data_IF_883264346336
#
_entry.id   IF_883264346336
#
_cell.length_a   1.000
_cell.length_b   1.000
_cell.length_c   1.000
_cell.angle_alpha   90.00
_cell.angle_beta   90.00
_cell.angle_gamma   90.00
#
_symmetry.space_group_name_H-M   'P 1'
#
loop_
_entity.id
_entity.type
_entity.pdbx_description
1 polymer ?
#
# COMPACT_ATOMS: atom_id res chain seq x y z
N UNK A 1 6.58 -10.45 -10.04
CA UNK A 1 6.05 -10.27 -11.63
C UNK A 1 6.46 -9.60 -12.09
N UNK A 2 5.91 -9.36 -13.94
CA UNK A 2 6.41 -9.00 -14.69
C UNK A 2 5.14 -8.47 -15.55
N UNK A 3 4.38 -7.13 -15.07
CA UNK A 3 3.54 -7.07 -15.31
C UNK A 3 3.19 -5.44 -16.19
N UNK A 4 4.63 -4.80 -16.27
CA UNK A 4 4.73 -4.06 -16.78
C UNK A 4 4.94 -3.98 -18.46
N UNK A 5 4.48 -3.56 -19.05
CA UNK A 5 4.31 -3.80 -20.40
C UNK A 5 5.98 -2.88 -21.15
N UNK A 6 6.19 -3.31 -22.08
CA UNK A 6 7.59 -2.26 -22.78
C UNK A 6 7.01 -0.62 -22.72
N UNK A 7 5.78 -0.95 -23.70
CA UNK A 7 5.42 0.52 -23.62
C UNK A 7 4.98 1.72 -22.46
N UNK A 8 4.60 0.78 -21.63
CA UNK A 8 4.68 1.40 -20.37
C UNK A 8 5.97 1.95 -19.82
N UNK A 9 6.27 1.38 -19.68
CA UNK A 9 7.81 1.24 -19.55
C UNK A 9 8.66 2.59 -20.31
N UNK A 10 8.21 1.88 -21.62
CA UNK A 10 9.30 3.60 -21.99
C UNK A 10 8.50 4.71 -21.98
N UNK A 11 7.00 4.72 -22.00
CA UNK A 11 6.02 6.04 -21.35
C UNK A 11 6.88 6.69 -20.24
N UNK A 12 6.89 5.51 -19.06
CA UNK A 12 7.67 6.08 -17.97
C UNK A 12 8.61 6.95 -18.04
N UNK A 13 9.78 6.19 -18.87
CA UNK A 13 11.21 7.07 -19.34
C UNK A 13 11.37 7.98 -19.99
N UNK A 14 10.09 8.02 -20.52
CA UNK A 14 9.97 9.51 -21.45
C UNK A 14 9.11 10.68 -20.65
N UNK A 15 8.44 10.62 -19.56
CA UNK A 15 7.83 11.67 -18.36
C UNK A 15 9.04 11.73 -18.02
N UNK A 16 9.68 10.98 -17.33
CA UNK A 16 11.12 11.32 -16.76
C UNK A 16 11.95 11.76 -16.75
N UNK A 17 12.17 11.38 -18.55
CA UNK A 17 13.30 12.79 -19.45
C UNK A 17 12.67 13.72 -19.78
N UNK A 18 11.59 13.97 -20.50
CA UNK A 18 11.35 14.89 -20.83
C UNK A 18 9.61 15.69 -20.14
N UNK A 19 9.09 14.89 -19.07
CA UNK A 19 8.03 15.95 -18.33
C UNK A 19 6.97 15.23 -19.30
N UNK A 20 5.40 16.06 -19.44
CA UNK A 20 4.41 15.41 -20.05
C UNK A 20 3.77 17.64 -20.03
N UNK A 21 3.11 16.83 -21.19
CA UNK A 21 1.92 18.15 -21.17
C UNK A 21 0.71 18.11 -20.41
N UNK A 22 -0.07 19.06 -19.61
CA UNK A 22 -1.21 18.89 -19.50
C UNK A 22 -2.24 20.19 -19.77
N UNK A 23 -3.44 20.06 -19.31
CA UNK A 23 -4.66 21.17 -19.80
C UNK A 23 -4.79 21.83 -18.54
N UNK A 24 -4.84 23.25 -18.62
CA UNK A 24 -4.69 23.88 -17.39
C UNK A 24 -5.76 25.02 -18.09
N UNK A 25 -6.87 25.38 -16.75
CA UNK A 25 -7.63 26.58 -17.25
C UNK A 25 -7.39 27.62 -16.68
N UNK A 26 -7.08 28.71 -17.60
CA UNK A 26 -6.61 29.77 -17.05
C UNK A 26 -7.32 31.16 -17.11
N UNK A 27 -7.91 31.92 -16.45
CA UNK A 27 -8.52 33.18 -16.66
C UNK A 27 -8.09 34.32 -17.42
N UNK A 28 -8.04 34.63 -18.18
CA UNK A 28 -7.53 35.83 -19.00
C UNK A 28 -8.62 37.02 -19.10
N UNK A 29 -8.04 38.52 -18.75
CA UNK A 29 -8.68 39.72 -18.36
C UNK A 29 -8.76 40.27 -20.01
N UNK A 30 -9.94 40.02 -20.60
CA UNK A 30 -10.25 40.51 -22.02
C UNK A 30 -9.95 42.13 -22.30
N UNK A 31 -10.06 42.57 -21.59
CA UNK A 31 -10.56 44.23 -21.26
C UNK A 31 -11.59 44.38 -21.59
N UNK A 32 -12.44 44.04 -23.26
CA UNK A 32 -13.62 44.26 -23.33
C UNK A 32 -14.66 43.09 -22.80
N UNK A 33 -14.34 42.26 -22.66
CA UNK A 33 -15.50 41.40 -22.31
C UNK A 33 -15.07 40.74 -20.99
N UNK A 34 -14.24 41.04 -20.20
CA UNK A 34 -14.19 40.83 -18.70
C UNK A 34 -13.42 39.40 -19.07
N UNK A 35 -13.20 38.46 -17.75
CA UNK A 35 -12.43 37.08 -17.73
C UNK A 35 -13.10 36.35 -18.16
N UNK A 36 -12.00 35.74 -19.12
CA UNK A 36 -12.56 33.91 -20.22
C UNK A 36 -11.85 33.46 -19.58
N UNK A 37 -12.15 32.05 -19.20
CA UNK A 37 -11.54 30.97 -19.27
C UNK A 37 -11.10 30.38 -20.59
N UNK A 38 -10.08 30.38 -20.72
CA UNK A 38 -9.10 29.39 -21.69
C UNK A 38 -8.32 28.37 -21.43
N UNK A 39 -8.72 26.88 -22.14
CA UNK A 39 -7.43 26.18 -21.93
C UNK A 39 -6.17 26.28 -22.39
N UNK A 40 -5.46 26.07 -21.57
CA UNK A 40 -4.02 26.41 -22.05
C UNK A 40 -3.37 24.70 -22.13
N UNK A 41 -2.42 24.61 -22.82
CA UNK A 41 -1.07 23.12 -22.64
C UNK A 41 -0.44 23.86 -21.78
N UNK A 42 -0.08 23.43 -20.82
CA UNK A 42 1.05 23.61 -19.57
C UNK A 42 2.44 22.55 -19.63
N UNK A 43 3.31 22.46 -19.93
CA UNK A 43 3.80 21.54 -19.88
C UNK A 43 4.74 21.59 -18.50
N UNK A 44 4.26 20.24 -17.94
CA UNK A 44 5.28 20.14 -16.66
C UNK A 44 6.49 18.83 -16.70
N UNK A 45 7.65 19.36 -15.87
CA UNK A 45 8.85 18.73 -16.04
C UNK A 45 9.35 18.49 -14.27
N UNK A 46 9.49 17.58 -13.88
CA UNK A 46 10.55 17.20 -12.56
C UNK A 46 11.62 16.52 -12.55
N UNK A 47 12.67 17.21 -12.63
CA UNK A 47 13.62 16.51 -12.51
C UNK A 47 13.66 15.59 -11.38
N UNK A 48 13.79 13.90 -11.93
CA UNK A 48 14.08 12.58 -11.23
C UNK A 48 14.84 12.77 -9.43
N UNK A 49 15.67 13.29 -9.69
CA UNK A 49 16.67 13.42 -8.30
C UNK A 49 16.40 14.84 -8.03
N UNK A 50 15.58 15.82 -8.39
CA UNK A 50 15.23 16.72 -7.04
C UNK A 50 15.52 17.68 -6.39
N UNK A 51 16.05 17.77 -5.48
CA UNK A 51 16.79 18.88 -5.00
C UNK A 51 18.19 17.97 -4.71
N UNK A 52 18.22 16.83 -5.06
CA UNK A 52 19.75 15.99 -4.78
C UNK A 52 20.48 16.08 -6.43
N UNK A 53 21.90 15.80 -5.98
CA UNK A 53 22.71 15.44 -7.57
C UNK A 53 21.88 14.46 -7.83
N UNK A 54 22.59 13.86 -9.05
CA UNK A 54 22.42 12.74 -9.78
C UNK A 54 22.80 11.51 -8.93
N UNK A 55 24.29 11.55 -8.49
CA UNK A 55 24.59 10.24 -7.71
C UNK A 55 24.38 10.05 -6.38
N UNK A 56 23.78 11.59 -5.79
CA UNK A 56 23.45 11.22 -4.57
C UNK A 56 21.89 10.80 -4.55
N UNK A 57 21.12 11.14 -5.34
CA UNK A 57 19.83 10.21 -5.60
C UNK A 57 20.15 8.69 -6.13
N UNK A 58 20.55 8.14 -6.64
CA UNK A 58 21.24 6.58 -7.37
C UNK A 58 22.19 5.87 -6.37
N UNK A 59 22.82 6.31 -5.39
CA UNK A 59 23.34 6.11 -4.41
C UNK A 59 21.97 5.70 -3.41
N UNK A 60 20.64 6.27 -3.35
CA UNK A 60 19.78 6.04 -2.16
C UNK A 60 19.10 4.80 -3.25
N UNK A 61 19.13 4.29 -4.13
CA UNK A 61 18.82 3.16 -4.82
C UNK A 61 19.42 2.42 -5.26
N UNK A 62 21.10 2.10 -5.18
CA UNK A 62 21.76 1.34 -5.37
C UNK A 62 23.34 1.74 -4.64
N UNK A 63 23.72 0.71 -4.01
CA UNK A 63 25.04 0.63 -3.32
C UNK A 63 26.13 0.79 -4.08
N UNK A 64 26.46 2.10 -4.82
CA UNK A 64 27.19 2.00 -5.93
C UNK A 64 29.08 1.71 -5.47
N UNK A 65 29.21 1.85 -4.62
CA UNK A 65 30.55 1.72 -3.51
C UNK A 65 30.76 -0.30 -3.51
N UNK A 66 30.19 -0.64 -3.86
CA UNK A 66 29.84 -2.49 -3.93
C UNK A 66 30.15 -2.53 -5.70
N UNK A 67 29.05 -1.91 -6.47
CA UNK A 67 29.12 -2.47 -8.03
C UNK A 67 30.59 -1.95 -8.70
N UNK A 68 30.35 -3.21 -9.53
CA UNK A 68 31.46 -3.17 -10.40
C UNK A 68 31.47 -1.84 -11.59
N UNK A 69 32.28 -1.89 -11.49
CA UNK A 69 32.64 -0.69 -12.89
C UNK A 69 32.37 -1.18 -14.23
N UNK A 70 32.25 -0.25 -15.21
CA UNK A 70 32.15 -0.81 -16.42
C UNK A 70 33.74 -0.23 -16.59
N UNK A 71 34.21 0.18 -16.39
CA UNK A 71 35.24 0.90 -16.56
C UNK A 71 36.33 0.62 -15.96
N UNK A 72 37.44 -0.57 -16.25
CA UNK A 72 38.45 -0.59 -15.27
C UNK A 72 39.69 -0.44 -14.86
N UNK A 73 39.27 0.96 -15.06
CA UNK A 73 40.29 1.79 -14.57
C UNK A 73 39.83 2.83 -13.00
N UNK A 74 38.78 2.56 -12.69
CA UNK A 74 38.23 2.57 -11.64
C UNK A 74 37.86 1.35 -10.46
N UNK A 75 37.54 1.37 -9.29
CA UNK A 75 37.43 0.45 -8.64
C UNK A 75 35.94 -0.10 -8.58
N UNK A 76 35.30 0.95 -8.81
CA UNK A 76 33.43 0.82 -8.08
C UNK A 76 33.33 1.42 -9.35
N UNK A 77 31.60 1.30 -9.48
CA UNK A 77 30.41 1.93 -10.40
C UNK A 77 30.44 3.39 -9.64
N UNK A 78 30.65 4.03 -8.58
CA UNK A 78 30.72 5.47 -8.11
C UNK A 78 31.82 5.91 -9.03
N UNK A 79 32.88 5.73 -8.91
CA UNK A 79 34.06 6.56 -9.23
C UNK A 79 34.07 6.40 -11.02
N UNK A 80 33.54 5.45 -11.44
CA UNK A 80 33.02 5.30 -12.90
C UNK A 80 32.58 6.77 -13.37
N UNK A 81 31.11 6.05 -12.42
CA UNK A 81 30.07 7.70 -12.47
C UNK A 81 30.44 8.53 -12.53
N UNK A 82 31.11 8.86 -11.39
CA UNK A 82 31.61 10.57 -11.05
C UNK A 82 32.66 10.78 -12.00
N UNK A 83 33.55 10.23 -12.35
CA UNK A 83 34.85 10.74 -13.55
C UNK A 83 34.33 10.80 -14.75
N UNK A 84 32.78 10.16 -15.14
CA UNK A 84 31.74 10.36 -16.89
C UNK A 84 31.15 11.41 -16.58
N UNK A 85 30.03 11.17 -15.48
CA UNK A 85 29.51 11.85 -15.71
C UNK A 85 29.63 13.87 -14.78
N UNK A 86 30.45 13.57 -14.24
CA UNK A 86 31.11 15.08 -13.60
C UNK A 86 32.37 15.68 -14.06
N UNK A 87 33.40 14.27 -14.26
CA UNK A 87 34.56 15.23 -14.10
C UNK A 87 35.24 15.14 -15.63
N UNK A 88 35.00 14.80 -16.23
CA UNK A 88 34.61 14.37 -18.23
C UNK A 88 32.79 15.29 -18.61
N UNK A 89 32.37 14.71 -18.26
CA UNK A 89 30.91 15.14 -18.78
C UNK A 89 30.96 14.28 -20.11
N UNK A 90 31.42 13.35 -20.28
CA UNK A 90 31.37 12.50 -21.95
C UNK A 90 30.57 10.98 -21.88
N UNK A 91 29.27 11.11 -21.35
CA UNK A 91 27.99 10.16 -20.82
C UNK A 91 27.05 11.53 -21.14
N UNK A 92 25.86 9.90 -22.40
CA UNK A 92 25.10 10.59 -22.82
C UNK A 92 23.72 11.06 -20.82
N UNK A 93 23.14 12.64 -21.19
CA UNK A 93 21.88 12.30 -20.81
C UNK A 93 21.35 10.91 -20.23
N UNK A 94 21.01 10.70 -19.00
CA UNK A 94 20.03 9.40 -19.00
C UNK A 94 20.86 7.98 -19.14
N UNK A 95 22.31 8.34 -19.13
CA UNK A 95 22.90 7.23 -18.93
C UNK A 95 22.77 5.82 -18.29
N UNK A 96 22.07 6.20 -17.21
CA UNK A 96 21.70 4.81 -16.44
C UNK A 96 20.27 3.91 -16.77
N UNK A 97 19.48 4.55 -17.48
CA UNK A 97 18.08 3.73 -18.12
C UNK A 97 19.22 3.02 -19.44
N UNK A 98 20.11 3.49 -19.93
CA UNK A 98 20.91 2.10 -20.73
C UNK A 98 21.86 1.08 -19.90
N UNK A 99 22.01 1.20 -19.11
CA UNK A 99 23.11 0.64 -18.36
C UNK A 99 22.00 -0.76 -17.27
N UNK A 100 22.53 -1.97 -17.85
CA UNK A 100 22.05 -2.95 -17.03
C UNK A 100 22.31 -3.14 -15.77
N UNK A 101 23.27 -2.64 -15.27
CA UNK A 101 23.75 -2.69 -13.57
C UNK A 101 22.36 -2.07 -12.98
N UNK A 102 21.66 -1.27 -13.18
CA UNK A 102 20.53 -0.50 -12.84
C UNK A 102 18.98 -1.77 -12.90
N UNK A 103 19.21 -2.48 -13.94
CA UNK A 103 17.86 -3.51 -14.19
C UNK A 103 16.55 -2.39 -14.59
N UNK A 104 16.77 -1.42 -15.06
CA UNK A 104 15.82 -0.53 -15.51
C UNK A 104 15.11 -0.66 -16.83
N UNK A 105 15.68 -1.45 -17.93
CA UNK A 105 15.55 -1.87 -18.85
C UNK A 105 14.17 -2.77 -18.92
N UNK A 106 13.33 -3.02 -20.17
CA UNK A 106 12.39 -3.75 -20.33
C UNK A 106 13.09 -5.00 -20.52
N UNK A 107 12.69 -5.86 -19.78
CA UNK A 107 13.26 -7.49 -19.83
C UNK A 107 13.93 -7.60 -18.48
N UNK A 108 14.10 -6.71 -17.31
CA UNK A 108 13.88 -6.78 -16.44
C UNK A 108 12.62 -7.00 -15.35
N UNK A 109 12.69 -7.03 -14.03
CA UNK A 109 11.93 -7.11 -12.99
C UNK A 109 10.91 -5.71 -13.24
N UNK A 110 9.92 -5.50 -12.33
CA UNK A 110 9.04 -4.28 -12.40
C UNK A 110 9.80 -3.23 -11.18
N UNK A 111 10.10 -4.38 -10.32
CA UNK A 111 10.49 -3.71 -9.07
C UNK A 111 11.42 -3.02 -8.98
N UNK A 112 12.66 -2.84 -9.70
CA UNK A 112 13.42 -1.19 -9.66
C UNK A 112 13.06 -0.68 -10.59
N UNK A 113 12.35 -0.51 -11.49
CA UNK A 113 11.86 0.78 -12.06
C UNK A 113 10.27 1.34 -11.00
N UNK A 114 9.81 0.42 -10.24
CA UNK A 114 8.72 1.17 -9.13
C UNK A 114 9.55 1.90 -7.97
N UNK A 115 10.59 1.29 -7.78
CA UNK A 115 11.71 1.88 -6.99
C UNK A 115 11.89 3.19 -7.10
N UNK A 116 12.48 3.25 -8.66
CA UNK A 116 13.09 4.46 -8.70
C UNK A 116 11.77 5.74 -9.00
N UNK A 117 10.84 5.13 -9.36
CA UNK A 117 9.76 6.23 -9.63
C UNK A 117 8.84 6.48 -7.91
N UNK A 118 9.13 5.75 -7.03
CA UNK A 118 9.10 5.96 -5.83
C UNK A 118 9.99 7.10 -4.97
N UNK A 119 11.18 6.82 -5.23
CA UNK A 119 12.33 7.08 -4.69
C UNK A 119 12.14 9.09 -5.73
N UNK A 120 11.72 9.27 -6.69
CA UNK A 120 11.29 10.27 -7.39
C UNK A 120 10.78 11.68 -6.64
N UNK A 121 9.83 10.58 -5.71
CA UNK A 121 8.35 11.36 -5.20
C UNK A 121 8.86 11.46 -3.88
N UNK A 122 9.98 10.33 -3.35
CA UNK A 122 10.24 10.54 -1.83
C UNK A 122 10.45 12.41 -1.24
N UNK A 123 10.18 12.65 -0.22
CA UNK A 123 10.37 13.54 0.72
C UNK A 123 11.73 14.26 0.98
N UNK A 124 12.63 13.05 0.47
CA UNK A 124 13.78 13.62 0.75
C UNK A 124 14.26 14.09 -0.72
N UNK A 125 13.76 13.97 -1.69
CA UNK A 125 14.05 13.78 -2.84
C UNK A 125 13.74 14.96 -3.86
N UNK A 126 12.28 14.79 -4.07
CA UNK A 126 11.36 15.97 -4.51
C UNK A 126 11.39 17.11 -3.81
N UNK A 127 10.68 18.09 -4.31
CA UNK A 127 10.70 20.18 -4.16
C UNK A 127 9.23 19.99 -3.54
N UNK A 128 9.28 20.21 -2.74
CA UNK A 128 7.37 20.47 -2.24
C UNK A 128 6.80 21.23 -2.65
N UNK A 129 7.39 22.78 -3.40
CA UNK A 129 6.64 23.41 -4.20
C UNK A 129 6.60 22.95 -5.54
N UNK A 130 7.27 21.78 -6.14
CA UNK A 130 7.51 21.20 -7.53
C UNK A 130 6.20 20.61 -7.78
N UNK A 131 6.30 19.97 -9.51
CA UNK A 131 4.68 19.21 -9.52
C UNK A 131 4.57 18.05 -9.18
N UNK A 132 5.59 17.67 -8.34
CA UNK A 132 5.02 15.97 -7.61
C UNK A 132 3.88 15.62 -7.77
N UNK A 133 2.70 16.26 -7.47
CA UNK A 133 1.55 15.49 -7.51
C UNK A 133 1.15 15.47 -9.05
N UNK A 134 1.17 16.06 -9.32
CA UNK A 134 1.14 16.11 -11.41
C UNK A 134 1.89 14.81 -12.06
N UNK A 135 2.95 14.55 -11.03
CA UNK A 135 3.67 13.12 -11.36
C UNK A 135 3.06 11.81 -11.35
N UNK A 136 2.35 11.69 -9.85
CA UNK A 136 1.92 11.32 -9.05
C UNK A 136 0.58 10.55 -9.97
N UNK A 137 -0.42 11.46 -10.32
CA UNK A 137 -1.38 11.30 -11.15
C UNK A 137 -1.08 10.49 -12.79
N UNK A 138 0.41 11.55 -12.89
CA UNK A 138 0.83 11.02 -14.44
C UNK A 138 1.25 9.51 -14.51
N UNK A 139 1.71 9.15 -12.91
CA UNK A 139 2.64 7.62 -13.25
C UNK A 139 1.03 6.41 -12.90
N UNK A 140 0.62 7.18 -12.06
CA UNK A 140 -0.62 6.27 -12.06
C UNK A 140 -1.20 5.97 -13.17
N UNK A 141 -1.64 6.84 -13.82
CA UNK A 141 -2.18 7.06 -15.39
C UNK A 141 -1.72 5.78 -16.19
N UNK A 142 -0.52 5.62 -16.27
CA UNK A 142 0.50 4.95 -17.01
C UNK A 142 0.71 3.26 -16.29
N UNK A 143 0.49 3.37 -15.32
CA UNK A 143 0.52 1.98 -13.91
C UNK A 143 -0.67 1.06 -14.13
N UNK A 144 -1.55 2.06 -13.85
CA UNK A 144 -3.28 1.19 -13.76
C UNK A 144 -3.16 0.40 -14.78
N UNK A 145 -3.18 0.29 -15.76
CA UNK A 145 -3.26 -0.28 -17.22
C UNK A 145 -2.33 -1.67 -17.12
N UNK A 146 -1.57 -1.61 -16.18
CA UNK A 146 -0.19 -3.12 -16.14
C UNK A 146 -0.48 -3.49 -14.86
N UNK A 147 -1.54 -3.11 -13.60
CA UNK A 147 -2.04 -3.96 -12.60
C UNK A 147 -0.83 -3.17 -11.47
N UNK A 148 -0.70 -1.58 -11.42
CA UNK A 148 0.80 -1.36 -10.45
C UNK A 148 -0.07 0.29 -10.27
N UNK A 149 -0.35 0.27 -8.94
CA UNK A 149 -0.14 1.76 -8.55
C UNK A 149 0.79 2.64 -7.31
N UNK A 150 0.82 3.31 -7.95
CA UNK A 150 1.78 4.17 -6.44
C UNK A 150 0.83 4.75 -5.11
N UNK A 151 0.90 4.62 -4.06
CA UNK A 151 0.54 4.95 -3.24
C UNK A 151 0.61 5.93 -2.10
N UNK A 152 0.23 6.78 -1.21
CA UNK A 152 0.63 7.76 0.04
C UNK A 152 0.62 6.71 1.07
N UNK A 153 1.66 5.90 1.17
CA UNK A 153 2.02 4.79 2.52
C UNK A 153 2.00 5.37 3.85
N UNK A 154 2.77 6.16 4.17
CA UNK A 154 3.11 6.97 5.12
C UNK A 154 3.30 8.22 5.27
N UNK A 155 3.73 9.28 6.33
CA UNK A 155 4.44 10.31 6.37
C UNK A 155 5.44 10.84 7.15
N UNK A 156 6.60 11.36 6.81
CA UNK A 156 7.51 12.21 7.37
C UNK A 156 7.48 13.68 7.07
N UNK A 157 7.64 14.31 8.45
CA UNK A 157 7.23 15.75 8.55
C UNK A 157 5.88 15.96 8.12
N UNK A 158 4.89 15.60 8.41
CA UNK A 158 3.59 15.45 7.10
C UNK A 158 3.82 15.94 6.31
N UNK A 159 4.70 15.20 5.37
CA UNK A 159 4.90 14.70 3.96
C UNK A 159 4.06 13.35 3.33
N UNK A 160 3.82 13.20 2.32
CA UNK A 160 3.49 11.86 2.07
C UNK A 160 4.83 11.11 1.02
N UNK A 161 4.74 9.99 1.80
CA UNK A 161 5.95 8.93 1.13
C UNK A 161 5.14 8.35 0.50
N UNK A 162 5.32 7.66 -0.82
CA UNK A 162 4.73 6.96 -1.87
C UNK A 162 5.91 5.69 -1.69
N UNK A 163 4.87 4.41 -1.80
CA UNK A 163 5.26 3.17 -2.37
C UNK A 163 4.25 2.65 -3.40
N UNK A 164 4.77 1.37 -3.51
CA UNK A 164 3.96 1.24 -4.95
C UNK A 164 3.09 -0.62 -4.46
N UNK A 165 2.16 -0.94 -4.71
CA UNK A 165 1.32 -1.84 -5.01
C UNK A 165 0.86 -2.29 -6.37
N UNK A 166 0.40 -3.49 -6.10
CA UNK A 166 -0.74 -3.97 -7.59
C UNK A 166 -1.99 -3.17 -7.28
N UNK A 167 -2.18 -2.45 -8.67
CA UNK A 167 -3.61 -2.06 -8.45
C UNK A 167 -4.93 -2.86 -9.09
N UNK A 168 -5.88 -2.82 -8.40
CA UNK A 168 -7.05 -3.64 -8.23
C UNK A 168 -8.06 -2.66 -9.07
N UNK A 169 -8.28 -2.97 -10.38
CA UNK A 169 -9.46 -2.02 -11.15
C UNK A 169 -10.51 -2.00 -10.57
N UNK A 170 -10.99 -1.01 -10.11
CA UNK A 170 -12.34 -0.88 -9.46
C UNK A 170 -13.25 -1.23 -10.60
N UNK A 171 -13.00 -0.58 -11.88
CA UNK A 171 -14.29 -0.45 -13.03
C UNK A 171 -14.11 -1.46 -13.92
N UNK A 172 -12.93 -2.45 -13.89
CA UNK A 172 -13.00 -4.13 -14.09
C UNK A 172 -14.14 -5.14 -13.29
N UNK A 173 -15.27 -4.35 -13.01
CA UNK A 173 -16.24 -5.08 -12.08
C UNK A 173 -15.97 -5.55 -10.50
N UNK A 174 -16.76 -4.56 -9.84
CA UNK A 174 -16.16 -5.47 -8.27
C UNK A 174 -16.87 -6.69 -8.31
N UNK A 175 -15.88 -7.51 -8.71
CA UNK A 175 -16.40 -8.93 -8.96
C UNK A 175 -17.01 -9.40 -7.49
N UNK A 176 -17.54 -10.84 -7.14
CA UNK A 176 -17.46 -11.31 -5.87
C UNK A 176 -15.90 -11.38 -5.35
N UNK A 177 -15.26 -11.65 -5.65
CA UNK A 177 -13.55 -11.50 -5.16
C UNK A 177 -13.64 -10.44 -3.89
N UNK A 178 -14.26 -9.43 -4.51
CA UNK A 178 -13.75 -7.95 -3.48
C UNK A 178 -14.52 -7.50 -2.79
N UNK A 179 -15.22 -8.22 -2.50
CA UNK A 179 -16.04 -7.82 -1.28
C UNK A 179 -15.51 -8.08 0.18
N UNK A 180 -15.60 -7.34 0.91
CA UNK A 180 -15.05 -7.20 2.21
C UNK A 180 -15.66 -8.78 2.90
N UNK A 181 -16.42 -9.40 2.82
CA UNK A 181 -16.57 -10.94 2.89
C UNK A 181 -16.46 -11.99 2.24
N UNK A 182 -16.12 -11.85 0.72
CA UNK A 182 -15.04 -12.72 0.08
C UNK A 182 -13.55 -12.77 0.43
N UNK A 183 -13.02 -11.67 0.93
CA UNK A 183 -12.05 -11.44 1.62
C UNK A 183 -11.64 -12.05 2.57
N UNK A 184 -12.61 -12.09 3.73
CA UNK A 184 -12.71 -13.05 4.65
C UNK A 184 -13.66 -14.18 5.11
N UNK A 185 -13.54 -14.85 3.61
CA UNK A 185 -14.59 -15.56 3.88
C UNK A 185 -14.71 -17.33 4.69
N UNK A 186 -12.85 -17.49 5.02
CA UNK A 186 -12.51 -18.34 5.51
C UNK A 186 -12.80 -18.04 7.63
N UNK A 187 -13.36 -17.01 7.78
CA UNK A 187 -13.87 -16.41 9.08
C UNK A 187 -15.31 -16.80 9.20
N UNK A 188 -15.83 -16.78 7.99
CA UNK A 188 -17.45 -16.61 8.23
C UNK A 188 -17.99 -18.19 8.14
N UNK A 189 -18.44 -18.30 9.04
CA UNK A 189 -19.22 -19.75 9.30
C UNK A 189 -20.84 -20.15 8.85
N UNK A 190 -21.07 -21.30 8.74
CA UNK A 190 -22.16 -21.52 8.70
C UNK A 190 -22.92 -22.05 9.58
N UNK A 191 -23.68 -21.70 10.32
CA UNK A 191 -24.58 -23.02 11.85
C UNK A 191 -25.61 -22.97 11.29
N UNK A 192 -26.62 -24.15 11.55
CA UNK A 192 -27.85 -24.44 11.24
C UNK A 192 -28.35 -23.38 9.79
N UNK A 193 -27.84 -23.00 9.07
CA UNK A 193 -27.95 -21.79 7.86
C UNK A 193 -27.69 -20.70 8.66
N UNK A 194 -27.56 -20.60 9.39
CA UNK A 194 -27.29 -18.93 10.01
C UNK A 194 -25.58 -18.64 9.99
N UNK A 195 -25.37 -17.23 8.87
CA UNK A 195 -24.11 -16.85 9.41
C UNK A 195 -23.67 -16.30 11.00
N UNK A 196 -22.22 -16.84 11.13
CA UNK A 196 -21.51 -16.51 12.48
C UNK A 196 -20.20 -15.65 11.77
N UNK A 197 -20.40 -14.36 12.39
CA UNK A 197 -19.14 -13.34 11.60
C UNK A 197 -18.35 -13.58 13.29
N UNK A 198 -16.80 -14.10 12.71
CA UNK A 198 -15.59 -14.11 13.38
C UNK A 198 -14.76 -12.79 13.13
N UNK A 199 -15.12 -12.11 12.54
CA UNK A 199 -14.45 -11.15 11.87
C UNK A 199 -14.28 -9.86 12.76
N UNK A 200 -15.59 -9.46 13.09
CA UNK A 200 -15.76 -7.64 13.58
C UNK A 200 -16.54 -7.94 15.08
N UNK A 201 -16.55 -9.44 15.46
CA UNK A 201 -17.13 -9.34 16.65
C UNK A 201 -18.40 -9.09 16.87
N UNK A 202 -19.19 -9.05 18.23
CA UNK A 202 -20.33 -8.57 18.77
C UNK A 202 -20.60 -6.82 18.53
N UNK A 203 -20.95 -6.53 17.45
CA UNK A 203 -20.98 -5.29 16.98
C UNK A 203 -22.69 -4.63 17.52
N UNK A 204 -22.81 -3.74 18.68
CA UNK A 204 -23.99 -3.54 19.04
C UNK A 204 -25.05 -2.84 17.66
N UNK A 205 -26.21 -3.07 18.17
CA UNK A 205 -27.40 -2.36 17.03
C UNK A 205 -26.81 -1.33 16.67
N UNK A 206 -26.77 -0.56 17.95
CA UNK A 206 -26.77 1.19 17.63
C UNK A 206 -25.26 1.65 16.78
N UNK A 207 -24.67 0.81 16.69
CA UNK A 207 -23.35 0.90 15.90
C UNK A 207 -24.20 0.81 14.35
N UNK A 208 -24.72 0.01 14.21
CA UNK A 208 -25.44 -0.51 12.68
C UNK A 208 -26.16 0.57 12.33
N UNK A 209 -27.44 0.93 13.21
CA UNK A 209 -28.17 1.80 12.85
C UNK A 209 -27.30 3.70 12.36
N UNK A 210 -25.88 3.74 13.04
CA UNK A 210 -25.30 4.85 13.04
C UNK A 210 -24.66 4.61 11.57
N UNK A 211 -24.04 3.56 10.71
CA UNK A 211 -23.52 3.31 9.71
C UNK A 211 -24.51 3.46 8.70
N UNK A 212 -25.16 3.17 9.03
CA UNK A 212 -26.51 3.15 7.98
C UNK A 212 -27.29 4.43 7.76
N UNK A 213 -26.92 5.31 8.61
CA UNK A 213 -27.46 6.65 8.87
C UNK A 213 -26.54 7.80 8.37
N UNK A 214 -25.50 7.17 8.07
CA UNK A 214 -24.39 7.62 7.45
C UNK A 214 -24.46 7.48 5.96
N UNK A 215 -24.87 6.13 5.22
CA UNK A 215 -24.50 5.82 4.42
C UNK A 215 -25.99 6.37 3.26
N UNK A 216 -27.45 6.50 4.28
CA UNK A 216 -28.53 7.09 3.60
C UNK A 216 -27.84 9.24 3.31
N UNK A 217 -27.17 9.26 4.76
CA UNK A 217 -26.79 10.83 4.04
C UNK A 217 -25.81 11.21 2.97
N UNK A 218 -25.21 9.93 2.50
CA UNK A 218 -24.45 9.92 1.17
C UNK A 218 -24.78 9.09 0.01
N UNK A 219 -26.28 9.67 0.15
CA UNK A 219 -27.21 8.84 -0.89
C UNK A 219 -26.77 10.01 -2.54
N UNK A 220 -25.32 10.62 -3.09
CA UNK A 220 -25.33 11.03 -3.30
C UNK A 220 -26.34 11.06 -4.59
N UNK A 221 -27.21 11.81 -5.11
CA UNK A 221 -27.98 11.81 -6.34
C UNK A 221 -27.28 11.50 -7.73
N UNK A 222 -27.53 10.30 -8.45
CA UNK A 222 -26.95 10.22 -9.77
C UNK A 222 -28.19 9.87 -11.05
N UNK A 223 -27.94 10.02 -12.38
CA UNK A 223 -28.53 9.04 -13.36
C UNK A 223 -27.98 7.84 -14.00
N UNK A 224 -28.27 6.88 -14.22
CA UNK A 224 -27.57 5.78 -15.13
C UNK A 224 -28.62 6.10 -16.21
N UNK A 225 -27.49 5.40 -16.96
CA UNK A 225 -28.74 4.97 -18.61
C UNK A 225 -28.14 3.74 -19.12
N UNK A 226 -29.11 2.86 -18.56
CA UNK A 226 -29.50 0.90 -18.83
C UNK A 226 -28.59 0.31 -19.76
N UNK A 227 -28.80 1.48 -21.29
CA UNK A 227 -28.86 1.01 -22.29
C UNK A 227 -27.77 1.91 -22.95
N UNK A 228 -26.44 1.58 -23.61
CA UNK A 228 -26.03 2.63 -24.29
C UNK A 228 -26.42 3.12 -25.76
N UNK A 229 -27.61 2.37 -25.98
CA UNK A 229 -28.15 3.09 -27.54
C UNK A 229 -29.23 3.41 -27.33
N UNK A 230 -29.93 3.69 -25.63
CA UNK A 230 -31.25 4.27 -25.36
C UNK A 230 -31.48 5.47 -24.79
N UNK A 231 -32.15 6.74 -24.36
CA UNK A 231 -31.67 7.96 -24.14
C UNK A 231 -32.86 7.89 -22.74
N UNK A 232 -33.24 6.55 -22.65
CA UNK A 232 -33.55 6.48 -21.09
C UNK A 232 -33.12 6.69 -20.03
N UNK A 233 -33.38 7.80 -19.39
CA UNK A 233 -32.21 7.96 -17.78
C UNK A 233 -32.74 7.83 -16.84
N UNK A 234 -32.55 6.74 -15.80
CA UNK A 234 -32.84 6.20 -14.45
C UNK A 234 -32.02 7.30 -13.03
N UNK A 235 -33.00 8.13 -12.71
CA UNK A 235 -32.46 8.37 -11.68
C UNK A 235 -32.75 7.51 -10.61
N UNK A 236 -31.74 7.48 -9.49
CA UNK A 236 -31.18 6.44 -8.70
C UNK A 236 -30.01 7.56 -7.43
N UNK A 237 -29.36 6.66 -6.76
CA UNK A 237 -28.14 7.43 -5.87
C UNK A 237 -27.30 6.56 -5.69
N UNK A 238 -25.94 6.56 -5.08
CA UNK A 238 -25.12 5.81 -4.79
C UNK A 238 -25.35 4.67 -4.07
N UNK A 239 -26.27 5.35 -2.73
CA UNK A 239 -26.01 4.04 -1.76
C UNK A 239 -27.16 3.12 -2.71
N UNK A 240 -28.55 3.34 -3.24
CA UNK A 240 -29.74 2.46 -4.24
C UNK A 240 -28.94 1.81 -5.08
N UNK A 241 -27.39 2.46 -6.05
CA UNK A 241 -26.39 1.51 -7.29
C UNK A 241 -25.68 0.30 -6.29
N UNK A 242 -25.14 0.86 -5.41
CA UNK A 242 -24.29 -0.39 -4.22
C UNK A 242 -25.08 -1.31 -3.39
N UNK A 243 -26.59 -0.82 -3.35
CA UNK A 243 -27.90 -2.40 -2.81
C UNK A 243 -27.96 -3.09 -4.15
N UNK A 244 -27.93 -2.30 -5.07
CA UNK A 244 -28.31 -3.17 -6.47
C UNK A 244 -27.35 -4.42 -6.85
N UNK A 245 -25.84 -3.73 -6.23
CA UNK A 245 -25.01 -4.42 -7.12
C UNK A 245 -24.74 -5.75 -5.74
N UNK A 246 -25.05 -4.82 -4.57
CA UNK A 246 -24.64 -6.34 -3.68
C UNK A 246 -25.35 -7.17 -3.73
N UNK A 247 -26.65 -7.19 -4.37
CA UNK A 247 -27.97 -8.14 -4.34
C UNK A 247 -27.50 -9.20 -5.74
N UNK A 248 -26.90 -8.36 -6.07
CA UNK A 248 -26.66 -9.12 -7.82
C UNK A 248 -25.06 -10.07 -7.67
N UNK A 249 -24.64 -9.49 -6.43
CA UNK A 249 -23.43 -10.15 -6.44
C UNK A 249 -23.39 -11.50 -5.28
N UNK A 250 -24.23 -11.22 -4.55
CA UNK A 250 -24.22 -12.08 -3.09
C UNK A 250 -25.51 -12.78 -3.29
N UNK A 251 -26.32 -12.70 -4.44
CA UNK A 251 -27.66 -13.53 -4.67
C UNK A 251 -28.57 -13.32 -3.40
N UNK A 252 -30.36 -13.08 -4.22
CA UNK A 252 -31.45 -13.13 -3.40
C UNK A 252 -31.41 -13.48 -2.46
N UNK A 253 -30.98 -15.30 -2.52
CA UNK A 253 -31.34 -16.11 -1.54
C UNK A 253 -30.50 -16.23 -0.19
N UNK A 254 -29.26 -15.32 0.23
CA UNK A 254 -28.25 -15.09 0.90
C UNK A 254 -28.94 -14.06 1.94
N UNK A 255 -30.14 -13.41 1.76
CA UNK A 255 -30.70 -12.13 2.13
C UNK A 255 -31.53 -12.66 2.73
N UNK A 256 -31.55 -12.47 4.21
CA UNK A 256 -32.89 -12.98 5.05
C UNK A 256 -33.88 -12.36 4.95
N UNK A 257 -33.49 -10.96 4.37
CA UNK A 257 -34.56 -9.69 4.15
C UNK A 257 -35.15 -9.02 2.91
N UNK A 258 -36.63 -9.71 2.38
CA UNK A 258 -37.30 -9.45 1.60
C UNK A 258 -36.98 -8.30 0.44
N UNK A 259 -36.27 -8.54 -0.27
CA UNK A 259 -35.43 -8.01 -1.46
C UNK A 259 -36.16 -6.56 -1.62
N UNK A 260 -37.85 -6.93 -2.28
CA UNK A 260 -38.31 -5.81 -2.51
C UNK A 260 -39.31 -4.77 -1.60
N UNK A 261 -38.34 -5.36 -0.21
CA UNK A 261 -38.87 -4.07 0.54
C UNK A 261 -37.51 -3.45 1.22
N UNK A 262 -36.27 -3.83 0.69
CA UNK A 262 -35.06 -3.15 0.91
C UNK A 262 -35.15 -1.59 0.31
N UNK A 263 -36.24 -1.44 -0.88
CA UNK A 263 -36.29 -0.29 -1.49
C UNK A 263 -37.52 0.30 -0.88
N UNK A 264 -38.24 0.22 0.13
CA UNK A 264 -39.68 0.95 0.82
C UNK A 264 -39.03 1.74 1.97
N UNK A 265 -39.64 2.74 1.92
CA UNK A 265 -39.36 4.10 3.34
C UNK A 265 -38.93 3.41 4.57
N UNK A 266 -38.61 2.33 4.95
CA UNK A 266 -37.87 1.74 6.47
C UNK A 266 -36.55 1.09 5.63
N UNK A 267 -36.01 1.24 4.62
CA UNK A 267 -34.54 0.59 3.96
C UNK A 267 -33.59 1.03 5.15
N UNK A 268 -33.57 2.05 6.42
CA UNK A 268 -32.62 2.10 7.14
C UNK A 268 -32.50 0.77 8.03
N UNK A 269 -33.79 0.98 8.56
CA UNK A 269 -34.02 -0.14 10.34
C UNK A 269 -33.79 -2.02 8.94
N UNK A 270 -33.65 -1.95 7.83
CA UNK A 270 -33.64 -3.39 7.26
C UNK A 270 -31.64 -3.43 7.24
N UNK A 271 -31.00 -2.33 6.47
CA UNK A 271 -29.97 -2.64 6.18
C UNK A 271 -29.12 -2.89 7.52
N UNK A 272 -29.92 -2.34 8.90
CA UNK A 272 -29.26 -2.23 10.44
C UNK A 272 -29.16 -3.43 10.59
N UNK A 273 -30.10 -4.63 10.10
CA UNK A 273 -30.76 -5.78 10.46
C UNK A 273 -29.90 -7.00 9.84
N UNK A 274 -29.03 -6.20 8.97
CA UNK A 274 -28.44 -7.56 8.27
C UNK A 274 -27.30 -7.62 8.61
N UNK A 275 -26.78 -8.92 8.12
CA UNK A 275 -25.37 -9.76 8.90
C UNK A 275 -23.92 -8.65 8.95
N UNK A 276 -23.66 -8.59 9.75
CA UNK A 276 -22.77 -7.20 10.10
C UNK A 276 -21.75 -6.62 8.79
N UNK A 277 -20.95 -8.28 8.54
CA UNK A 277 -20.12 -7.65 7.39
C UNK A 277 -20.53 -7.48 5.84
N UNK A 278 -22.16 -7.71 5.85
CA UNK A 278 -22.51 -7.44 4.71
C UNK A 278 -22.71 -5.83 4.58
N UNK A 279 -23.02 -5.28 5.57
CA UNK A 279 -23.09 -3.53 5.33
C UNK A 279 -21.21 -3.30 5.47
N UNK A 280 -20.21 -3.60 5.26
CA UNK A 280 -19.16 -3.18 4.81
C UNK A 280 -18.85 -3.65 3.52
N UNK A 281 -19.58 -4.65 2.97
CA UNK A 281 -19.48 -4.76 1.31
C UNK A 281 -20.05 -3.77 0.61
N UNK A 282 -21.33 -3.17 1.40
CA UNK A 282 -22.42 -2.37 0.94
C UNK A 282 -21.51 -1.23 1.12
N UNK A 283 -20.70 -0.63 2.14
CA UNK A 283 -19.90 0.81 2.35
C UNK A 283 -18.85 1.08 1.46
N UNK A 284 -18.29 -0.10 1.40
CA UNK A 284 -17.05 -0.63 0.20
C UNK A 284 -17.75 -0.22 -1.74
N UNK A 285 -19.12 -0.33 -1.68
CA UNK A 285 -19.74 -0.80 -2.85
C UNK A 285 -20.02 1.12 -3.25
N UNK A 286 -20.62 1.62 -2.23
CA UNK A 286 -21.20 3.01 -1.89
C UNK A 286 -20.22 3.82 -2.38
N UNK A 287 -18.98 3.57 -0.85
CA UNK A 287 -17.74 4.23 -1.46
C UNK A 287 -17.35 4.43 -3.44
N UNK A 288 -17.72 3.44 -4.39
CA UNK A 288 -17.24 3.48 -5.93
C UNK A 288 -18.51 3.93 -6.47
N UNK A 289 -19.57 3.89 -5.88
CA UNK A 289 -20.40 4.54 -6.87
C UNK A 289 -20.48 6.34 -6.39
N UNK A 290 -20.03 6.59 -5.48
CA UNK A 290 -19.67 8.00 -5.30
C UNK A 290 -18.68 8.64 -5.97
N UNK A 291 -19.13 10.05 -6.14
CA UNK A 291 -17.61 11.13 -6.93
C UNK A 291 -16.57 11.24 -6.10
N UNK A 292 -15.47 11.88 -7.22
CA UNK A 292 -14.46 12.16 -6.06
C UNK A 292 -14.87 13.32 -5.16
N UNK A 293 -16.01 14.01 -4.86
CA UNK A 293 -15.45 15.17 -4.42
C UNK A 293 -16.50 14.84 -3.04
N UNK A 294 -17.17 13.08 -3.00
CA UNK A 294 -17.81 12.89 -1.69
C UNK A 294 -17.22 12.23 -0.77
N UNK A 295 -15.89 10.89 -1.63
CA UNK A 295 -15.92 10.15 -1.35
C UNK A 295 -14.19 10.25 -0.09
N UNK A 296 -13.86 11.33 0.20
CA UNK A 296 -13.05 11.69 1.54
C UNK A 296 -13.93 12.25 2.34
N UNK A 297 -15.09 13.07 2.58
CA UNK A 297 -16.11 13.03 3.47
C UNK A 297 -16.59 12.25 3.99
N UNK A 298 -17.20 10.82 3.26
CA UNK A 298 -17.60 9.73 3.27
C UNK A 298 -16.83 9.00 4.55
N UNK A 299 -15.75 8.99 3.76
CA UNK A 299 -14.48 8.21 4.58
C UNK A 299 -14.90 8.72 5.88
N UNK A 300 -14.40 9.95 6.30
CA UNK A 300 -14.53 10.60 7.65
C UNK A 300 -15.19 10.19 8.39
N UNK A 301 -17.08 10.40 7.85
CA UNK A 301 -17.75 9.53 8.75
C UNK A 301 -17.63 8.47 9.22
N UNK A 302 -17.43 7.26 8.21
CA UNK A 302 -17.36 5.89 8.42
C UNK A 302 -16.75 5.61 9.49
N UNK A 303 -15.45 6.17 9.40
CA UNK A 303 -13.87 5.66 10.39
C UNK A 303 -14.23 6.45 11.97
N UNK A 304 -15.20 7.46 11.32
CA UNK A 304 -15.34 8.11 12.84
C UNK A 304 -16.64 7.12 13.64
N UNK A 305 -17.42 6.64 12.68
CA UNK A 305 -18.35 5.64 13.36
C UNK A 305 -17.68 4.69 13.76
N UNK A 306 -17.27 3.58 12.84
CA UNK A 306 -15.82 2.89 13.29
C UNK A 306 -15.11 3.32 14.71
N UNK A 307 -14.56 4.42 14.75
CA UNK A 307 -13.94 5.13 16.32
C UNK A 307 -14.79 4.59 17.26
N UNK A 308 -16.07 5.48 16.98
CA UNK A 308 -16.97 5.46 18.10
C UNK A 308 -17.36 4.05 18.21
N UNK A 309 -17.73 3.20 17.93
CA UNK A 309 -18.33 1.11 17.79
C UNK A 309 -17.16 0.53 18.33
N UNK A 310 -16.11 1.09 18.54
CA UNK A 310 -15.15 0.16 18.97
C UNK A 310 -14.43 -0.49 17.71
N UNK A 311 -15.11 -0.23 16.72
CA UNK A 311 -14.29 -1.19 15.38
C UNK A 311 -12.92 -1.67 15.18
N UNK A 312 -12.33 -2.44 14.88
CA UNK A 312 -10.86 -2.30 14.56
C UNK A 312 -10.85 -2.58 13.16
N UNK A 313 -11.86 -1.57 12.39
CA UNK A 313 -11.38 -1.07 11.16
C UNK A 313 -11.30 0.25 10.49
N UNK A 314 -10.71 0.09 9.42
CA UNK A 314 -11.33 1.60 8.56
C UNK A 314 -11.34 1.29 7.35
N UNK A 315 -11.97 2.06 6.39
CA UNK A 315 -12.36 2.64 5.13
C UNK A 315 -11.08 3.16 4.70
N UNK A 316 -10.45 2.81 4.02
CA UNK A 316 -9.07 3.18 3.36
C UNK A 316 -9.37 4.56 2.03
N UNK A 317 -8.49 4.81 1.59
CA UNK A 317 -8.30 5.59 0.38
C UNK A 317 -8.94 5.02 -0.91
N UNK A 318 -8.86 4.20 -1.02
CA UNK A 318 -9.08 3.14 -2.29
C UNK A 318 -10.47 2.79 -1.88
N UNK A 319 -11.37 2.61 -0.87
CA UNK A 319 -12.76 2.47 -0.63
C UNK A 319 -12.84 1.14 -0.11
N UNK A 320 -11.61 0.51 0.30
CA UNK A 320 -11.46 -0.61 0.88
C UNK A 320 -11.43 -0.86 2.53
N UNK A 321 -12.35 -1.44 3.10
CA UNK A 321 -12.49 -1.92 4.50
C UNK A 321 -10.96 -2.59 4.93
N UNK A 322 -10.49 -1.82 5.47
CA UNK A 322 -8.75 -2.76 5.85
C UNK A 322 -8.96 -2.52 7.93
N UNK A 323 -8.59 -4.12 7.98
CA UNK A 323 -7.86 -3.78 9.96
C UNK A 323 -7.17 -2.79 10.29
N UNK A 324 -7.80 -2.14 11.09
CA UNK A 324 -7.27 -1.00 11.73
C UNK A 324 -5.85 -1.87 12.62
N UNK A 325 -4.99 -1.45 12.56
CA UNK A 325 -3.78 -2.06 13.23
C UNK A 325 -3.49 -1.01 14.44
N UNK A 326 -4.22 -0.87 15.67
CA UNK A 326 -4.04 -0.31 16.53
C UNK A 326 -2.84 -0.31 17.54
N UNK A 327 -1.99 -1.06 17.19
CA UNK A 327 -0.67 -1.17 17.40
C UNK A 327 0.24 -1.89 16.39
N UNK A 328 0.08 -1.24 15.50
CA UNK A 328 1.04 -1.19 14.83
C UNK A 328 2.36 -0.62 15.69
N UNK A 329 3.70 -1.23 15.42
CA UNK A 329 4.65 -1.18 16.06
C UNK A 329 5.52 -0.02 15.16
N UNK A 330 4.95 0.16 14.05
CA UNK A 330 5.23 0.67 12.60
C UNK A 330 4.77 2.70 13.05
N UNK A 331 5.16 2.85 14.06
CA UNK A 331 5.23 4.19 14.46
C UNK A 331 5.96 5.35 13.23
N UNK A 332 5.95 5.83 12.93
CA UNK A 332 6.43 7.52 12.27
C UNK A 332 8.52 6.98 12.16
N UNK A 333 8.40 6.82 13.93
CA UNK A 333 10.04 6.48 14.03
C UNK A 333 10.75 4.77 13.43
N UNK A 334 9.84 4.55 13.49
CA UNK A 334 9.77 2.74 12.50
C UNK A 334 10.93 3.11 11.84
N UNK A 335 9.87 4.04 10.25
CA UNK A 335 10.53 4.12 9.13
C UNK A 335 11.82 4.41 9.19
N UNK A 336 11.95 5.81 10.01
CA UNK A 336 12.80 6.61 9.68
C UNK A 336 13.89 5.67 10.06
N UNK A 337 13.93 4.68 11.16
CA UNK A 337 15.46 3.59 11.75
C UNK A 337 15.37 3.34 10.63
N UNK A 338 14.68 2.28 9.99
CA UNK A 338 14.76 1.21 8.62
C UNK A 338 15.40 2.25 7.63
N UNK A 339 15.20 3.30 7.88
CA UNK A 339 16.38 4.09 6.48
C UNK A 339 17.80 4.35 7.29
N UNK A 340 17.82 4.32 8.48
CA UNK A 340 19.19 4.26 8.71
C UNK A 340 19.76 2.48 8.61
N UNK A 341 19.64 1.81 8.51
CA UNK A 341 20.06 0.11 8.44
C UNK A 341 21.05 0.28 7.34
N UNK A 342 22.23 0.21 7.17
CA UNK A 342 22.99 0.05 6.20
C UNK A 342 23.41 -1.37 5.34
N UNK A 343 22.98 -2.32 6.38
CA UNK A 343 22.72 -3.41 5.35
C UNK A 343 21.54 -3.97 4.48
N UNK A 344 21.70 -3.58 3.10
CA UNK A 344 20.37 -3.22 1.76
C UNK A 344 19.96 -4.35 2.10
N UNK A 345 20.51 -5.40 2.38
CA UNK A 345 19.07 -7.09 2.38
C UNK A 345 18.35 -6.75 3.54
N UNK A 346 18.92 -6.32 4.54
CA UNK A 346 18.27 -6.30 5.79
C UNK A 346 16.98 -5.48 5.53
N UNK A 347 17.53 -3.72 4.89
CA UNK A 347 16.46 -2.76 4.61
C UNK A 347 14.89 -3.87 3.97
N UNK A 348 15.57 -3.99 2.77
CA UNK A 348 14.96 -4.49 1.94
C UNK A 348 13.89 -5.48 1.72
N UNK A 349 13.86 -6.37 2.94
CA UNK A 349 13.37 -7.58 3.98
C UNK A 349 12.72 -6.94 4.71
N UNK A 350 12.84 -5.81 5.22
CA UNK A 350 11.31 -5.05 6.23
C UNK A 350 11.07 -4.23 5.34
N UNK A 351 11.17 -3.13 4.66
CA UNK A 351 10.40 -2.62 3.77
C UNK A 351 9.25 -3.17 3.05
N UNK A 352 9.61 -4.72 2.28
CA UNK A 352 8.61 -5.66 1.81
C UNK A 352 7.73 -6.00 2.62
N UNK A 353 7.80 -6.93 4.09
CA UNK A 353 7.77 -6.74 5.03
C UNK A 353 6.38 -6.21 5.39
N UNK A 354 6.89 -5.11 5.43
CA UNK A 354 6.10 -3.75 6.00
C UNK A 354 5.17 -3.35 4.75
N UNK A 355 5.27 -3.23 3.89
CA UNK A 355 4.43 -2.88 2.66
C UNK A 355 3.39 -3.22 1.99
N UNK A 356 3.68 -5.44 2.28
CA UNK A 356 3.16 -6.50 2.26
C UNK A 356 1.91 -6.09 3.56
N UNK A 357 2.69 -6.19 4.60
CA UNK A 357 1.55 -5.82 5.78
C UNK A 357 -0.03 -5.12 6.09
N UNK A 358 0.61 -4.08 5.10
CA UNK A 358 -0.27 -3.07 5.02
C UNK A 358 -1.29 -3.33 3.68
N UNK A 359 -0.90 -4.17 2.82
CA UNK A 359 -2.03 -4.62 2.07
C UNK A 359 -3.54 -5.28 2.59
N UNK A 360 -4.58 -4.91 2.18
CA UNK A 360 -5.89 -5.20 2.39
C UNK A 360 -5.97 -7.07 2.25
N UNK A 361 -5.68 -7.41 1.86
CA UNK A 361 -5.63 -9.37 1.65
C UNK A 361 -4.51 -10.57 2.23
N UNK A 362 -5.45 -11.64 2.99
CA UNK A 362 -5.30 -11.72 4.07
C UNK A 362 -3.80 -12.50 3.48
N UNK A 363 -3.76 -12.70 2.11
CA UNK A 363 -2.26 -13.85 1.69
C UNK A 363 -1.09 -12.52 1.78
N UNK A 364 -1.31 -11.34 1.64
CA UNK A 364 -0.35 -10.38 1.55
C UNK A 364 0.28 -10.14 3.43
N UNK A 365 -0.51 -10.58 4.33
CA UNK A 365 -0.50 -10.45 5.56
C UNK A 365 0.63 -11.77 6.07
N UNK A 366 -0.21 -12.95 5.65
CA UNK A 366 0.96 -14.01 5.41
C UNK A 366 2.33 -13.68 4.93
N UNK A 367 2.22 -13.40 3.41
CA UNK A 367 3.58 -13.09 2.95
C UNK A 367 4.74 -12.20 3.94
N UNK A 368 3.88 -11.20 4.18
CA UNK A 368 4.70 -10.24 5.72
C UNK A 368 5.34 -10.77 6.43
N UNK A 369 4.49 -11.75 7.11
CA UNK A 369 4.66 -12.63 8.52
C UNK A 369 6.38 -13.73 7.86
N UNK A 370 6.25 -13.96 6.53
CA UNK A 370 7.45 -14.90 6.00
C UNK A 370 8.56 -13.68 5.86
N UNK A 371 8.58 -12.95 5.25
CA UNK A 371 9.44 -11.73 5.04
C UNK A 371 9.73 -11.04 6.25
N UNK A 372 8.96 -10.81 7.30
CA UNK A 372 10.08 -10.04 8.67
C UNK A 372 10.56 -11.70 9.21
N UNK A 373 10.25 -12.68 9.29
CA UNK A 373 11.44 -14.12 9.70
C UNK A 373 12.10 -13.71 8.56
N UNK A 374 12.70 -13.36 7.27
CA UNK A 374 13.31 -13.48 6.54
C UNK A 374 14.71 -12.47 7.05
N UNK A 375 13.64 -11.40 7.30
CA UNK A 375 14.59 -10.41 8.24
C UNK A 375 15.10 -10.48 9.43
N UNK A 376 14.73 -11.14 10.39
CA UNK A 376 14.95 -11.67 12.02
C UNK A 376 16.15 -13.04 11.24
N UNK A 377 16.27 -13.61 10.30
CA UNK A 377 17.13 -14.80 10.11
C UNK A 377 18.37 -13.99 9.38
N UNK A 378 18.32 -12.83 8.64
CA UNK A 378 19.23 -11.60 8.00
C UNK A 378 19.71 -11.07 9.29
N UNK A 379 18.90 -10.26 10.07
CA UNK A 379 19.41 -9.91 11.66
C UNK A 379 20.80 -10.41 12.21
N UNK A 380 20.25 -11.82 12.35
CA UNK A 380 20.76 -13.11 13.27
C UNK A 380 22.68 -13.38 12.62
N UNK A 381 22.56 -12.91 11.49
CA UNK A 381 24.01 -12.96 10.32
C UNK A 381 24.03 -11.78 10.33
N UNK A 382 24.12 -10.25 10.83
CA UNK A 382 24.77 -9.15 10.52
C UNK A 382 26.12 -8.62 10.85
N UNK A 383 26.70 -9.58 11.90
CA UNK A 383 27.99 -9.41 12.05
C UNK A 383 28.90 -10.76 11.56
N UNK A 384 29.18 -10.40 10.11
CA UNK A 384 29.52 -11.40 9.10
C UNK A 384 30.95 -12.01 9.48
N UNK A 385 31.78 -11.12 10.67
CA UNK A 385 32.92 -11.91 11.18
C UNK A 385 33.08 -13.32 12.23
N UNK A 386 31.51 -13.42 12.49
CA UNK A 386 30.99 -14.32 13.93
C UNK A 386 30.20 -15.37 12.99
N UNK A 387 29.60 -16.64 13.32
CA UNK A 387 28.93 -17.66 12.93
C UNK A 387 27.44 -16.62 13.50
N UNK A 388 26.14 -17.56 13.13
CA UNK A 388 24.92 -17.54 13.31
C UNK A 388 24.79 -17.31 15.16
N UNK A 389 25.62 -17.94 15.64
CA UNK A 389 25.06 -17.86 17.31
C UNK A 389 25.95 -16.55 17.73
N UNK A 390 26.99 -16.69 17.39
CA UNK A 390 27.86 -15.58 17.64
C UNK A 390 27.51 -13.92 17.62
N UNK A 391 26.91 -13.96 16.30
CA UNK A 391 26.39 -12.80 15.95
C UNK A 391 25.20 -12.74 16.31
N UNK A 392 24.20 -13.69 16.96
CA UNK A 392 22.87 -13.52 17.54
C UNK A 392 23.34 -12.74 18.94
N UNK A 393 24.49 -13.70 19.84
CA UNK A 393 24.60 -13.00 20.89
C UNK A 393 25.62 -11.46 20.63
N UNK A 394 25.70 -11.17 19.98
CA UNK A 394 26.79 -9.92 19.76
C UNK A 394 25.29 -8.96 19.86
N UNK A 395 24.69 -9.14 18.68
CA UNK A 395 22.88 -8.13 18.89
C UNK A 395 22.43 -8.13 20.36
N UNK A 396 22.32 -8.88 20.85
CA UNK A 396 21.67 -9.25 22.50
C UNK A 396 22.55 -8.63 23.49
N UNK A 397 24.15 -8.75 22.86
CA UNK A 397 24.88 -7.67 24.21
C UNK A 397 24.31 -6.25 23.61
N UNK A 398 24.89 -5.95 22.48
CA UNK A 398 24.09 -4.39 22.19
C UNK A 398 22.60 -4.00 22.53
N UNK A 399 22.36 -4.53 22.39
CA UNK A 399 20.34 -4.05 22.43
C UNK A 399 20.20 -4.31 24.12
N UNK A 400 21.27 -5.16 24.73
CA UNK A 400 21.19 -5.40 26.53
C UNK A 400 21.78 -3.99 27.53
N UNK A 401 22.54 -3.73 26.43
CA UNK A 401 23.85 -2.37 27.05
C UNK A 401 24.28 -2.88 28.54
N UNK A 402 24.85 -4.09 28.19
CA UNK A 402 25.51 -4.62 29.34
C UNK A 402 24.55 -5.26 30.99
N UNK A 403 23.35 -5.30 30.77
CA UNK A 403 22.61 -5.80 31.47
C UNK A 403 22.20 -6.97 31.62
N UNK A 404 22.31 -8.01 32.44
CA UNK A 404 22.14 -9.06 32.27
C UNK A 404 20.92 -9.48 32.72
N UNK A 405 19.96 -9.05 32.70
CA UNK A 405 18.62 -9.23 33.02
C UNK A 405 17.80 -9.40 31.42
N UNK A 406 18.03 -7.79 30.91
CA UNK A 406 18.19 -7.57 30.00
C UNK A 406 18.90 -8.83 28.45
N UNK A 407 19.87 -9.57 28.65
CA UNK A 407 20.30 -10.27 27.81
C UNK A 407 19.29 -11.77 28.08
N UNK A 408 18.90 -11.80 29.09
CA UNK A 408 18.37 -13.28 29.37
C UNK A 408 17.11 -13.16 28.52
N UNK A 409 16.55 -11.72 28.98
CA UNK A 409 14.77 -11.24 28.24
C UNK A 409 15.39 -11.56 27.10
N UNK A 410 16.08 -10.44 25.76
CA UNK A 410 16.13 -10.95 24.59
C UNK A 410 16.66 -12.27 24.20
N UNK A 411 17.54 -13.37 25.12
CA UNK A 411 17.88 -14.25 24.13
C UNK A 411 17.14 -15.04 24.24
N UNK A 412 16.15 -15.27 25.34
CA UNK A 412 14.67 -15.64 25.54
C UNK A 412 13.84 -15.63 24.06
N UNK A 413 13.62 -14.49 23.84
CA UNK A 413 12.85 -13.89 22.91
C UNK A 413 13.48 -14.52 21.23
N UNK A 414 14.71 -14.52 21.48
CA UNK A 414 15.30 -14.71 20.37
C UNK A 414 14.87 -16.17 19.58
N UNK A 415 14.72 -17.10 20.85
CA UNK A 415 15.15 -18.39 21.02
C UNK A 415 13.14 -18.60 20.18
N UNK A 416 12.37 -18.36 21.16
CA UNK A 416 10.97 -18.14 21.01
C UNK A 416 10.62 -18.08 19.90
N UNK A 417 10.91 -16.65 18.76
CA UNK A 417 10.58 -16.54 17.45
C UNK A 417 11.27 -17.08 16.41
N UNK A 418 12.70 -18.21 16.96
CA UNK A 418 13.07 -19.30 15.79
C UNK A 418 12.14 -20.23 16.53
N UNK A 419 11.87 -20.70 17.71
CA UNK A 419 11.03 -21.98 17.91
C UNK A 419 9.57 -21.56 17.15
N UNK A 420 9.01 -20.45 16.91
CA UNK A 420 7.56 -20.54 16.57
C UNK A 420 8.43 -19.97 14.52
N UNK A 421 9.19 -19.84 14.46
CA UNK A 421 9.31 -19.66 12.77
C UNK A 421 9.50 -21.30 12.28
N UNK A 422 9.68 -21.76 12.90
CA UNK A 422 9.95 -23.88 12.72
C UNK A 422 8.91 -24.30 12.97
N UNK A 423 8.24 -24.18 14.24
CA UNK A 423 6.93 -25.07 14.72
C UNK A 423 6.05 -24.53 13.45
N UNK A 424 5.20 -23.31 13.09
CA UNK A 424 4.26 -23.00 12.34
C UNK A 424 4.09 -23.08 10.64
N UNK A 425 3.67 -23.18 10.18
CA UNK A 425 3.79 -22.92 8.15
C UNK A 425 3.87 -21.34 8.21
N UNK A 426 5.21 -20.64 8.74
CA UNK A 426 5.66 -19.36 8.39
C UNK A 426 6.89 -19.37 7.41
N UNK A 427 7.66 -19.92 7.73
CA UNK A 427 9.16 -20.67 7.21
C UNK A 427 9.07 -21.59 6.13
N UNK A 428 8.52 -22.65 6.89
CA UNK A 428 8.55 -23.56 6.50
C UNK A 428 7.37 -24.62 6.04
N UNK A 429 7.02 -25.54 5.04
CA UNK A 429 5.85 -25.75 4.35
C UNK A 429 5.74 -26.80 4.64
N UNK A 430 6.52 -27.42 5.30
CA UNK A 430 6.41 -29.14 5.68
C UNK A 430 5.42 -29.84 6.23
N UNK A 431 5.07 -31.12 5.78
CA UNK A 431 3.55 -31.49 6.36
C UNK A 431 3.51 -31.37 7.57
N UNK A 432 4.36 -31.51 8.74
CA UNK A 432 4.33 -31.33 9.82
C UNK A 432 4.42 -30.01 11.17
N UNK A 433 4.29 -29.45 10.16
CA UNK A 433 4.25 -27.62 10.76
C UNK A 433 2.82 -27.39 10.83
N UNK A 434 2.42 -26.65 11.90
CA UNK A 434 0.96 -25.87 12.61
C UNK A 434 0.77 -25.13 11.23
N UNK A 435 -0.76 -25.45 10.75
CA UNK A 435 -1.06 -24.09 10.10
C UNK A 435 -1.83 -22.85 10.96
N UNK A 436 -1.16 -22.04 10.64
CA UNK A 436 -2.70 -20.67 11.20
C UNK A 436 -3.41 -20.33 10.66
N UNK A 437 -4.41 -21.22 10.79
CA UNK A 437 -5.96 -20.87 10.55
C UNK A 437 -6.60 -19.66 10.75
N UNK A 438 -6.28 -18.40 11.53
CA UNK A 438 -6.62 -17.32 11.98
C UNK A 438 -6.19 -16.47 11.41
N UNK A 439 -6.39 -15.16 10.32
CA UNK A 439 -5.80 -14.25 10.12
C UNK A 439 -4.96 -13.53 11.19
N UNK A 440 -5.44 -13.19 11.90
CA UNK A 440 -5.17 -12.11 13.51
C UNK A 440 -3.92 -12.55 14.19
N UNK A 441 -3.78 -14.18 13.84
CA UNK A 441 -2.46 -14.56 14.31
C UNK A 441 -1.55 -14.16 13.58
N UNK A 442 -1.65 -13.59 12.20
CA UNK A 442 -0.32 -13.53 11.38
C UNK A 442 0.09 -12.22 11.91
N UNK A 443 -0.83 -10.95 12.25
CA UNK A 443 -0.95 -9.40 12.36
C UNK A 443 -0.26 -10.08 13.87
N UNK A 444 -0.45 -10.80 15.02
CA UNK A 444 0.88 -10.68 16.55
C UNK A 444 1.50 -11.42 15.76
N UNK A 445 2.18 -12.20 15.29
CA UNK A 445 3.52 -12.89 14.63
C UNK A 445 4.45 -11.66 14.17
N UNK A 446 3.75 -10.86 13.30
CA UNK A 446 4.45 -9.82 12.22
C UNK A 446 4.99 -8.88 13.27
N UNK A 447 4.08 -8.25 14.46
CA UNK A 447 3.96 -7.11 14.97
C UNK A 447 5.05 -7.93 16.71
N UNK A 448 4.94 -8.53 16.75
CA UNK A 448 6.15 -9.47 18.28
C UNK A 448 7.37 -9.30 17.56
N UNK A 449 7.83 -9.95 15.95
CA UNK A 449 8.61 -9.95 15.50
C UNK A 449 9.03 -8.95 15.12
N UNK A 450 8.62 -8.68 14.74
CA UNK A 450 9.25 -6.60 14.12
C UNK A 450 9.16 -5.73 15.16
N UNK A 451 8.75 -6.05 17.03
CA UNK A 451 9.16 -5.14 17.98
C UNK A 451 10.56 -5.56 17.93
N UNK A 452 11.21 -6.92 17.84
CA UNK A 452 12.14 -7.28 18.11
C UNK A 452 13.56 -6.65 16.98
N UNK A 453 12.96 -6.78 16.22
CA UNK A 453 13.86 -6.27 14.58
C UNK A 453 14.01 -4.67 14.94
N UNK A 454 13.20 -4.07 15.24
CA UNK A 454 13.19 -2.64 15.62
C UNK A 454 13.76 -1.97 16.43
N UNK A 455 13.79 -2.74 17.79
CA UNK A 455 15.04 -2.40 18.76
C UNK A 455 16.51 -2.74 18.24
N UNK A 456 17.01 -4.18 17.37
CA UNK A 456 18.12 -4.71 17.20
C UNK A 456 18.25 -3.48 16.07
N UNK A 457 17.84 -2.72 14.92
CA UNK A 457 18.55 -1.92 14.28
C UNK A 457 18.31 -0.64 15.30
N UNK A 458 18.43 0.07 16.16
CA UNK A 458 18.76 0.96 16.60
C UNK A 458 20.09 0.87 17.70
N UNK A 459 20.69 -0.45 17.53
CA UNK A 459 22.20 -0.79 18.49
C UNK A 459 23.07 -1.62 17.03
N UNK A 460 22.72 -1.96 16.04
CA UNK A 460 23.29 -2.66 15.09
C UNK A 460 24.43 -1.39 14.50
N UNK A 461 25.37 -1.54 13.99
CA UNK A 461 26.33 -0.41 13.34
C UNK A 461 26.24 -0.77 11.83
#
# INVERSE_FOLDING_TARGET
MRQITEVTRQDLFEIVQKGFSRKQIVSHNTGDYGYIDVEEEVHVYMPFYGRLSEIEFIERLYPLDDMPSTDRRYEDAKGDIYCHTISFNDWPEFWFLDDERFELKNGFADEPILKFLCEMLHPAVRKEDGPWKEYVEKINELLKPDGYEIYASYRISDRDVYKFREYVDHDVSFNERCLFTNRYKELIQTTNGQLLDNICGEIGYKTQESLVSIMAKFEEPTIVKPNRYDNYEVKTDALRLAIERFITIVGYQAIEVNTDSLFDISCEDQLASLFFPYLFDIIELQYNELSSAEKDDFRQEINGAFKKGSIDFDLSDNGLIVQRIEHEVLDNTIGENIGKIKEPGLRALLDEAIALHRQPRISAHKDAVEKVWDALERLKTHYTSFDKKGSTEKVISNISNGKAEFETLFDSEFKALTDIGNKYRIRHHETDRFEISDVRYYDYFFNRCLSLIALAIQYIE
#
